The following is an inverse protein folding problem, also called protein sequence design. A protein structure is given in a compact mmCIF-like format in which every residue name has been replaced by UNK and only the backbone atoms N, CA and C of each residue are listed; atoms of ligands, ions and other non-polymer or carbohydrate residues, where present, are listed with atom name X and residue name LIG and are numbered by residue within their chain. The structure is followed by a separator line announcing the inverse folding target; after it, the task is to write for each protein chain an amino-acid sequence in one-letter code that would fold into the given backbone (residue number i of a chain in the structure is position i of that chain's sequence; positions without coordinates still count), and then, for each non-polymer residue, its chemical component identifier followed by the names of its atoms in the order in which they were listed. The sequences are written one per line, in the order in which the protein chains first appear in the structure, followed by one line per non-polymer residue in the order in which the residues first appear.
data_IF_251317451974
#
_entry.id   IF_251317451974
#
_cell.length_a   1.000
_cell.length_b   1.000
_cell.length_c   1.000
_cell.angle_alpha   90.00
_cell.angle_beta   90.00
_cell.angle_gamma   90.00
#
_symmetry.space_group_name_H-M   'P 1'
#
loop_
_entity.id
_entity.type
_entity.pdbx_description
1 polymer ?
#
# COMPACT_ATOMS: atom_id res chain seq x y z
N UNK A 1 -16.89 30.67 -7.19
CA UNK A 1 -16.15 29.98 -6.24
C UNK A 1 -16.12 30.53 -4.96
N UNK A 2 -15.38 30.31 -3.81
CA UNK A 2 -15.17 31.31 -2.90
C UNK A 2 -13.48 30.61 -2.42
N UNK A 3 -12.72 31.13 -1.55
CA UNK A 3 -11.47 30.79 -1.41
C UNK A 3 -11.14 30.33 0.00
N UNK A 4 -10.91 29.11 -0.12
CA UNK A 4 -10.86 28.30 1.19
C UNK A 4 -10.14 29.00 2.24
N UNK A 5 -11.17 28.70 3.31
CA UNK A 5 -10.71 29.73 4.55
C UNK A 5 -9.59 29.02 5.29
N UNK A 6 -9.16 29.45 6.34
CA UNK A 6 -8.15 28.68 7.34
C UNK A 6 -8.67 27.29 7.93
N UNK A 7 -9.94 27.37 8.85
CA UNK A 7 -10.69 26.07 9.51
C UNK A 7 -10.63 25.14 8.19
N UNK A 8 -10.81 25.03 6.99
CA UNK A 8 -10.81 24.38 5.96
C UNK A 8 -9.58 23.73 5.73
N UNK A 9 -8.29 24.78 5.60
CA UNK A 9 -7.20 24.24 5.49
C UNK A 9 -6.86 23.65 6.73
N UNK A 10 -6.86 23.87 8.18
CA UNK A 10 -6.53 22.72 9.06
C UNK A 10 -7.12 21.20 8.98
N UNK A 11 -8.69 21.28 8.68
CA UNK A 11 -10.01 20.13 8.19
C UNK A 11 -8.54 19.27 6.80
N UNK A 12 -8.36 20.47 5.79
CA UNK A 12 -7.82 19.37 4.61
C UNK A 12 -6.02 19.02 5.16
N UNK A 13 -5.53 19.33 6.38
CA UNK A 13 -4.43 19.16 6.83
C UNK A 13 -4.33 17.88 7.82
N UNK A 14 -5.23 17.11 8.95
CA UNK A 14 -5.61 16.78 8.96
C UNK A 14 -5.15 14.97 8.53
N UNK A 15 -4.93 13.70 9.34
CA UNK A 15 -4.52 12.92 8.73
C UNK A 15 -5.52 11.79 8.33
N UNK A 16 -5.70 11.12 7.45
CA UNK A 16 -6.46 10.34 6.61
C UNK A 16 -6.31 8.86 7.95
N UNK A 17 -7.77 8.16 8.27
CA UNK A 17 -7.64 6.49 8.61
C UNK A 17 -7.46 5.31 7.95
N UNK A 18 -6.77 4.79 7.78
CA UNK A 18 -7.21 4.08 6.32
C UNK A 18 -6.56 2.44 7.11
N UNK A 19 -7.16 1.31 6.49
CA UNK A 19 -7.08 -0.12 6.99
C UNK A 19 -6.54 -0.50 5.64
N UNK A 20 -5.35 -0.92 6.35
CA UNK A 20 -3.81 -1.54 5.21
C UNK A 20 -4.19 -3.36 5.20
N UNK A 21 -3.59 -3.79 4.16
CA UNK A 21 -3.28 -4.97 3.91
C UNK A 21 -2.83 -5.83 5.68
N UNK A 22 -3.61 -7.04 6.34
CA UNK A 22 -3.20 -7.36 7.27
C UNK A 22 -2.21 -8.37 7.68
N UNK A 23 -1.25 -7.66 8.93
CA UNK A 23 -0.41 -8.99 9.20
C UNK A 23 -0.75 -10.27 9.58
N UNK A 24 -2.28 -10.21 10.25
CA UNK A 24 -2.79 -11.42 10.52
C UNK A 24 -4.45 -11.71 10.36
N UNK A 25 -4.67 -12.52 9.88
CA UNK A 25 -6.28 -12.12 9.47
C UNK A 25 -7.11 -11.52 10.07
N UNK A 26 -7.26 -12.15 11.99
CA UNK A 26 -8.21 -11.61 12.90
C UNK A 26 -7.91 -10.34 13.30
N UNK A 27 -6.99 -9.47 12.68
CA UNK A 27 -6.45 -7.91 13.36
C UNK A 27 -6.01 -7.03 11.95
N UNK A 28 -7.34 -6.15 12.35
CA UNK A 28 -7.18 -4.91 11.43
C UNK A 28 -6.01 -4.02 11.58
N UNK A 29 -5.06 -4.22 10.06
CA UNK A 29 -3.91 -3.03 10.20
C UNK A 29 -4.50 -1.29 9.74
N UNK A 30 -5.37 -0.98 10.86
CA UNK A 30 -5.76 0.69 10.99
C UNK A 30 -4.66 1.62 11.06
N UNK A 31 -4.02 2.49 9.84
CA UNK A 31 -3.13 3.38 10.37
C UNK A 31 -3.63 5.03 9.97
N UNK A 32 -2.89 5.57 10.42
CA UNK A 32 -2.94 7.35 10.16
C UNK A 32 -1.95 7.45 8.80
N UNK A 33 -2.49 8.20 7.93
CA UNK A 33 -1.34 8.53 6.89
C UNK A 33 -1.91 9.99 6.37
N UNK A 34 -0.67 10.38 5.63
CA UNK A 34 -0.67 11.78 5.18
C UNK A 34 -0.26 11.49 3.81
N UNK A 35 -0.65 12.35 3.25
CA UNK A 35 -0.55 12.64 1.83
C UNK A 35 1.27 13.04 1.43
N UNK A 36 1.99 12.17 1.02
CA UNK A 36 3.42 12.30 1.17
C UNK A 36 3.31 12.79 -0.25
N UNK A 37 4.38 13.26 -1.03
CA UNK A 37 4.51 13.99 -2.23
C UNK A 37 6.03 14.06 -2.20
N UNK A 38 6.41 13.25 -3.84
CA UNK A 38 7.87 12.82 -3.94
C UNK A 38 8.63 13.87 -4.82
N UNK A 39 7.97 14.79 -5.14
CA UNK A 39 8.49 16.27 -5.06
C UNK A 39 9.02 16.98 -4.36
N UNK A 40 8.07 17.05 -3.46
CA UNK A 40 8.54 17.47 -1.85
C UNK A 40 8.98 16.82 -1.19
N UNK A 41 9.71 15.49 -1.38
CA UNK A 41 10.87 15.18 -0.61
C UNK A 41 11.69 14.80 -1.14
N UNK A 42 12.09 15.32 -3.04
CA UNK A 42 12.93 15.80 -3.13
C UNK A 42 13.65 16.94 -3.26
N UNK A 43 12.65 17.98 -3.17
CA UNK A 43 12.95 19.37 -2.77
C UNK A 43 13.63 19.42 -0.69
N UNK A 44 13.01 18.93 -0.50
CA UNK A 44 13.84 18.82 0.79
C UNK A 44 15.10 17.91 0.88
N UNK A 45 15.58 17.24 0.21
CA UNK A 45 16.79 16.51 0.13
C UNK A 45 16.12 15.18 0.76
N UNK A 46 15.45 14.75 0.74
CA UNK A 46 15.36 13.22 1.36
C UNK A 46 14.85 12.06 0.97
N UNK A 47 14.77 12.58 -0.80
CA UNK A 47 15.35 11.25 -1.48
C UNK A 47 17.16 11.54 -2.20
N UNK A 48 18.05 10.60 -2.26
CA UNK A 48 19.15 10.77 -2.67
C UNK A 48 19.47 10.96 -3.82
N UNK A 49 20.20 11.52 -3.95
CA UNK A 49 20.51 12.22 -5.70
C UNK A 49 20.82 10.74 -7.08
N UNK A 50 20.94 9.57 -6.28
CA UNK A 50 21.46 8.24 -6.76
C UNK A 50 20.37 7.57 -7.15
N UNK A 51 19.02 7.94 -6.42
CA UNK A 51 17.43 7.41 -6.30
C UNK A 51 16.46 8.39 -7.24
N UNK A 52 17.42 9.61 -8.17
CA UNK A 52 16.73 10.82 -8.39
C UNK A 52 15.77 9.75 -9.96
N UNK A 53 16.72 9.24 -10.74
CA UNK A 53 16.44 8.31 -11.64
C UNK A 53 14.99 7.39 -11.45
N UNK A 54 15.11 6.49 -10.34
CA UNK A 54 14.09 5.82 -10.03
C UNK A 54 13.03 6.88 -9.48
N UNK A 55 12.76 7.89 -9.13
CA UNK A 55 11.90 9.11 -8.80
C UNK A 55 10.98 9.30 -9.86
N UNK A 56 11.94 9.87 -10.65
CA UNK A 56 11.95 10.09 -12.22
C UNK A 56 10.62 9.06 -13.00
N UNK A 57 11.19 7.64 -12.88
CA UNK A 57 10.20 6.56 -13.40
C UNK A 57 9.29 6.81 -12.72
N UNK A 58 9.23 6.29 -11.16
CA UNK A 58 7.83 6.47 -10.50
C UNK A 58 6.93 7.73 -10.83
N UNK A 59 6.90 8.89 -10.90
CA UNK A 59 6.47 9.93 -10.92
C UNK A 59 5.69 9.93 -12.60
N UNK A 60 6.55 9.68 -13.63
CA UNK A 60 6.15 10.33 -14.88
C UNK A 60 5.54 9.02 -15.35
N UNK A 61 5.57 7.85 -15.12
CA UNK A 61 5.42 6.39 -15.39
C UNK A 61 6.46 6.02 -16.59
N UNK A 62 7.87 6.56 -16.62
CA UNK A 62 7.86 6.59 -17.85
C UNK A 62 9.31 5.10 -17.29
N UNK A 63 9.35 4.04 -18.57
CA UNK A 63 10.67 3.05 -18.55
C UNK A 63 12.01 3.77 -19.07
N UNK A 64 12.92 3.94 -17.99
CA UNK A 64 14.25 4.41 -18.63
C UNK A 64 14.86 3.69 -19.63
N UNK A 65 15.34 4.04 -20.53
CA UNK A 65 16.55 3.14 -21.51
C UNK A 65 17.27 2.39 -21.27
N UNK A 66 17.87 2.56 -19.73
CA UNK A 66 18.61 1.87 -18.71
C UNK A 66 18.21 0.97 -18.09
N UNK A 67 17.16 1.16 -18.05
CA UNK A 67 16.56 -0.03 -17.08
C UNK A 67 16.86 1.42 -15.72
N UNK A 68 15.50 1.09 -14.65
CA UNK A 68 15.70 1.37 -13.25
C UNK A 68 15.91 0.34 -12.79
N UNK A 69 16.62 0.23 -11.87
CA UNK A 69 17.24 -0.57 -10.36
C UNK A 69 16.58 -1.20 -10.10
N UNK A 70 15.69 -2.47 -9.19
CA UNK A 70 14.65 -2.92 -8.70
C UNK A 70 14.88 -2.11 -7.29
N UNK A 71 16.03 -2.26 -6.73
CA UNK A 71 16.58 -1.64 -5.32
C UNK A 71 16.97 0.09 -5.72
N UNK A 72 16.49 0.53 -6.20
CA UNK A 72 16.48 2.01 -6.39
C UNK A 72 15.40 2.50 -6.46
N UNK A 73 13.91 1.35 -7.21
CA UNK A 73 12.93 1.75 -7.24
C UNK A 73 12.21 1.45 -5.86
N UNK A 74 12.73 0.35 -5.14
CA UNK A 74 11.72 0.06 -4.08
C UNK A 74 12.34 0.93 -2.88
N UNK A 75 13.77 1.37 -2.78
CA UNK A 75 14.40 2.64 -1.90
C UNK A 75 13.44 3.60 -1.99
N UNK A 76 13.16 4.68 -3.36
CA UNK A 76 12.23 5.82 -3.26
C UNK A 76 10.47 5.18 -3.03
N UNK A 77 10.36 3.78 -2.95
CA UNK A 77 8.67 3.59 -2.40
C UNK A 77 8.47 3.45 -0.92
N UNK A 78 9.99 3.03 -0.47
CA UNK A 78 10.00 2.63 1.00
C UNK A 78 10.28 4.10 1.83
N UNK A 79 11.28 5.09 1.13
CA UNK A 79 11.10 6.26 1.74
C UNK A 79 9.48 7.69 1.77
N UNK A 80 8.88 7.05 0.36
CA UNK A 80 7.16 8.12 0.35
C UNK A 80 6.37 6.86 1.34
N UNK A 81 6.64 5.65 1.42
CA UNK A 81 5.92 5.10 2.14
C UNK A 81 5.85 5.39 3.65
N UNK A 82 7.10 5.59 4.66
CA UNK A 82 7.99 6.03 5.89
C UNK A 82 7.50 7.40 5.99
N UNK A 83 7.33 8.38 5.25
CA UNK A 83 6.90 9.75 5.04
C UNK A 83 5.31 9.69 4.11
N UNK A 84 4.76 8.70 4.52
CA UNK A 84 3.00 8.87 4.33
C UNK A 84 2.83 8.18 5.93
N UNK A 85 3.25 7.09 6.55
CA UNK A 85 2.77 6.26 7.22
C UNK A 85 3.05 7.62 8.40
N UNK A 86 2.18 7.75 9.48
CA UNK A 86 2.11 9.00 10.54
C UNK A 86 1.50 7.83 12.07
N UNK A 87 1.10 7.28 12.17
CA UNK A 87 0.73 6.50 13.16
C UNK A 87 0.14 4.70 12.92
N UNK A 88 0.83 3.56 13.70
CA UNK A 88 2.46 3.33 14.14
C UNK A 88 2.99 3.64 13.21
N UNK A 89 4.48 4.69 13.56
CA UNK A 89 5.51 4.89 12.59
C UNK A 89 6.17 3.38 12.33
N UNK A 90 7.36 3.60 11.40
CA UNK A 90 8.29 2.46 10.54
C UNK A 90 9.31 2.19 12.16
N UNK A 91 9.69 2.78 12.98
CA UNK A 91 10.18 2.96 14.35
C UNK A 91 9.37 2.25 15.02
N UNK A 92 8.23 2.32 15.04
CA UNK A 92 7.08 1.49 15.79
C UNK A 92 6.53 0.35 16.00
N UNK A 93 6.41 0.21 14.05
CA UNK A 93 7.01 -1.65 13.64
C UNK A 93 7.87 -2.52 14.40
N UNK A 94 9.13 -1.70 13.68
CA UNK A 94 10.31 -2.50 13.99
C UNK A 94 10.35 -2.85 15.20
N UNK A 95 9.99 -2.13 15.96
CA UNK A 95 9.90 -2.04 17.46
C UNK A 95 9.17 -3.23 17.45
N UNK A 96 8.47 -3.96 17.56
CA UNK A 96 7.61 -4.88 17.51
C UNK A 96 7.79 -6.30 16.90
N UNK A 97 9.13 -6.09 15.82
CA UNK A 97 9.46 -6.81 14.76
C UNK A 97 8.74 -7.29 13.74
N UNK A 98 7.52 -5.93 13.39
CA UNK A 98 7.31 -6.26 12.23
C UNK A 98 7.76 -5.08 10.82
N UNK A 99 7.70 -5.69 9.93
CA UNK A 99 8.36 -4.58 8.75
C UNK A 99 7.10 -4.97 7.73
N UNK A 100 7.51 -3.79 6.59
CA UNK A 100 6.11 -3.67 5.95
C UNK A 100 5.59 -4.16 4.87
N UNK A 101 4.87 -5.05 4.48
CA UNK A 101 4.79 -6.43 3.28
C UNK A 101 4.93 -5.29 1.95
N UNK A 102 4.97 -5.91 1.00
CA UNK A 102 5.03 -5.64 -0.34
C UNK A 102 3.46 -5.17 -0.74
N UNK A 103 2.28 -6.17 -0.24
CA UNK A 103 1.05 -5.15 -0.42
C UNK A 103 1.17 -4.15 0.27
N UNK A 104 1.40 -4.17 1.31
CA UNK A 104 1.58 -3.04 2.22
C UNK A 104 1.86 -1.74 1.97
N UNK A 105 3.11 -1.44 1.22
CA UNK A 105 4.10 -0.56 0.89
C UNK A 105 3.44 -0.31 -1.01
N UNK A 106 2.61 -0.91 -1.63
CA UNK A 106 2.01 -0.70 -3.00
C UNK A 106 0.90 0.04 -2.61
N UNK A 107 0.07 -1.01 -0.94
CA UNK A 107 -1.15 0.28 -0.76
C UNK A 107 -1.09 1.91 -0.70
N UNK A 108 0.20 1.62 0.58
CA UNK A 108 1.07 3.44 0.93
C UNK A 108 1.60 3.86 -0.30
N UNK A 109 2.00 3.45 -1.26
CA UNK A 109 2.46 4.27 -2.40
C UNK A 109 1.09 4.80 -3.33
N UNK A 110 0.17 3.52 -3.55
CA UNK A 110 -1.00 4.38 -4.15
C UNK A 110 -1.60 5.08 -3.69
N UNK A 111 -1.96 5.06 -2.26
CA UNK A 111 -2.55 6.00 -1.42
C UNK A 111 -2.03 7.14 -1.51
N UNK A 112 -0.67 7.69 -1.66
CA UNK A 112 0.47 8.76 -2.12
C UNK A 112 -0.11 9.23 -2.78
N UNK A 113 -0.18 8.06 -4.29
CA UNK A 113 -0.64 9.30 -5.71
C UNK A 113 -1.99 9.51 -5.64
N UNK A 114 -3.26 8.51 -5.18
CA UNK A 114 -4.20 9.13 -5.55
C UNK A 114 -5.78 9.03 -4.63
N UNK A 115 -5.03 9.00 -2.91
CA UNK A 115 -5.25 9.47 -1.82
C UNK A 115 -6.65 8.40 -1.63
N UNK A 116 -7.57 8.65 -0.73
CA UNK A 116 -8.98 7.64 -0.38
C UNK A 116 -9.43 6.74 -1.48
N UNK A 117 -8.88 7.68 -3.10
CA UNK A 117 -9.58 6.67 -4.06
C UNK A 117 -8.54 4.90 -4.09
N UNK A 118 -7.32 5.26 -3.75
CA UNK A 118 -6.85 3.95 -3.47
C UNK A 118 -7.49 3.08 -2.86
N UNK A 119 -8.03 3.14 -1.99
CA UNK A 119 -8.73 2.21 -0.75
C UNK A 119 -10.07 1.32 -1.36
N UNK A 120 -10.75 1.81 -2.27
CA UNK A 120 -11.88 1.38 -3.15
C UNK A 120 -11.50 0.39 -4.10
N UNK A 121 -10.26 -0.04 -4.36
CA UNK A 121 -9.65 -1.09 -5.12
C UNK A 121 -9.14 -2.30 -4.23
N UNK A 122 -8.89 -2.27 -3.05
CA UNK A 122 -8.75 -3.81 -2.32
C UNK A 122 -10.01 -4.33 -2.11
N UNK A 123 -10.20 -5.49 -2.35
CA UNK A 123 -11.32 -6.90 -2.05
C UNK A 123 -11.58 -6.06 -0.42
N UNK A 124 -13.08 -5.98 -0.30
CA UNK A 124 -13.26 -6.67 1.38
C UNK A 124 -13.10 -8.19 1.44
N UNK A 125 -12.01 -9.13 1.98
CA UNK A 125 -11.96 -10.15 2.28
C UNK A 125 -13.22 -11.26 2.17
N UNK A 126 -13.37 -12.28 1.54
CA UNK A 126 -15.22 -12.57 1.21
C UNK A 126 -15.47 -13.43 2.97
N UNK A 127 -16.41 -13.51 2.94
CA UNK A 127 -17.55 -13.88 4.08
C UNK A 127 -17.21 -14.72 4.71
N UNK A 128 -17.32 -15.47 5.68
CA UNK A 128 -16.65 -17.01 5.96
C UNK A 128 -17.45 -17.93 5.45
N UNK A 129 -16.76 -19.17 5.13
CA UNK A 129 -17.77 -20.20 4.87
C UNK A 129 -17.06 -21.68 5.46
N UNK A 130 -17.04 -21.47 6.48
CA UNK A 130 -16.55 -22.75 7.16
C UNK A 130 -17.84 -24.03 7.42
N UNK A 131 -17.47 -24.68 6.53
CA UNK A 131 -19.00 -26.54 6.21
C UNK A 131 -17.72 -27.46 5.69
N UNK A 132 -17.40 -27.68 6.63
CA UNK A 132 -16.62 -28.74 7.01
C UNK A 132 -18.14 -29.58 6.82
N UNK A 133 -18.12 -30.55 5.91
CA UNK A 133 -19.37 -31.91 5.51
C UNK A 133 -18.40 -32.67 5.23
N UNK A 134 -18.08 -33.55 6.06
CA UNK A 134 -17.16 -34.76 6.07
C UNK A 134 -17.84 -35.98 5.77
N UNK A 135 -17.18 -37.18 4.83
CA UNK A 135 -17.80 -38.87 4.78
C UNK A 135 -18.25 -38.80 3.69
N UNK A 136 -17.58 -39.97 2.74
CA UNK A 136 -17.66 -41.75 2.64
C UNK A 136 -19.01 -41.26 1.06
N UNK A 137 -18.68 -42.44 0.20
CA UNK A 137 -18.15 -43.16 0.28
C UNK A 137 -17.76 -43.92 -1.68
N UNK A 138 -16.70 -44.78 -1.94
CA UNK A 138 -16.89 -45.51 -3.23
C UNK A 138 -17.76 -45.01 -4.42
N UNK A 139 -17.29 -45.21 -5.59
CA UNK A 139 -16.93 -47.07 -6.37
C UNK A 139 -17.76 -47.70 -6.73
N UNK A 140 -18.38 -47.89 -7.76
CA UNK A 140 -17.39 -48.51 -9.29
C UNK A 140 -18.34 -47.81 -9.97
N UNK A 141 -18.57 -48.10 -11.60
CA UNK A 141 -18.29 -48.81 -12.42
C UNK A 141 -17.55 -48.77 -13.78
N UNK A 142 -18.26 -48.77 -15.01
CA UNK A 142 -17.73 -49.35 -16.41
C UNK A 142 -18.45 -49.14 -17.85
N UNK A 143 -18.25 -49.09 -18.59
CA UNK A 143 -18.28 -49.90 -19.98
C UNK A 143 -19.84 -49.44 -20.50
N UNK A 144 -19.90 -48.76 -21.19
CA UNK A 144 -20.41 -49.81 -22.82
C UNK A 144 -20.60 -48.17 -23.91
N UNK A 145 -20.39 -48.86 -24.72
CA UNK A 145 -20.45 -48.21 -25.89
C UNK A 145 -22.30 -48.17 -26.77
N UNK A 146 -22.90 -46.74 -27.33
CA UNK A 146 -23.02 -47.00 -28.93
C UNK A 146 -22.72 -45.74 -29.54
#
# INVERSE_FOLDING_TARGET
MQVTNLEQLKAMAECDVIELPRFKANIPFNVKVKRASLLGLIKKGLIPNTLLSAAEELFYGKKSSKGVDLDQLTNVMFVMAENALVEPSIEDLESVGLELTDEQLVALFNYTQQGLNAIQTFPKDTKNNDNIGDGETVQSEAESSN
#
